data_IF_596951380881
#
_entry.id   IF_596951380881
#
_cell.length_a   1.000
_cell.length_b   1.000
_cell.length_c   1.000
_cell.angle_alpha   90.00
_cell.angle_beta   90.00
_cell.angle_gamma   90.00
#
_symmetry.space_group_name_H-M   'P 1'
#
loop_
_entity.id
_entity.type
_entity.pdbx_description
1 polymer ?
#
# COMPACT_ATOMS: atom_id res chain seq x y z
N UNK A 1 -1.18 13.48 14.73
CA UNK A 1 -2.14 14.24 14.08
C UNK A 1 -3.42 13.60 13.90
N UNK A 2 -3.37 11.86 12.58
CA UNK A 2 -4.56 11.39 12.57
C UNK A 2 -5.63 10.89 13.89
N UNK A 3 -4.65 10.74 15.54
CA UNK A 3 -5.26 10.55 16.60
C UNK A 3 -5.88 12.19 16.92
N UNK A 4 -5.64 13.28 17.11
CA UNK A 4 -6.49 14.09 16.82
C UNK A 4 -7.30 14.58 16.15
N UNK A 5 -7.65 14.51 14.81
CA UNK A 5 -8.48 14.75 14.14
C UNK A 5 -9.70 14.05 14.18
N UNK A 6 -9.22 12.67 14.32
CA UNK A 6 -10.24 11.66 14.32
C UNK A 6 -10.81 10.81 15.55
N UNK A 7 -9.49 10.49 15.88
CA UNK A 7 -9.54 9.29 17.37
C UNK A 7 -10.58 10.08 18.66
N UNK A 8 -9.80 11.69 18.83
CA UNK A 8 -10.31 12.72 19.92
C UNK A 8 -11.81 12.88 20.14
N UNK A 9 -12.46 12.58 18.92
CA UNK A 9 -14.30 12.78 18.74
C UNK A 9 -15.02 10.90 18.34
N UNK A 10 -14.28 10.12 18.79
CA UNK A 10 -14.54 8.92 19.09
C UNK A 10 -14.46 8.45 20.55
N UNK A 11 -13.51 8.77 21.34
CA UNK A 11 -13.23 9.11 22.57
C UNK A 11 -14.57 9.55 23.63
N UNK A 12 -15.41 10.25 23.14
CA UNK A 12 -16.63 10.86 24.07
C UNK A 12 -17.76 9.73 23.80
N UNK A 13 -17.34 8.94 23.10
CA UNK A 13 -18.62 7.71 23.45
C UNK A 13 -18.05 7.09 24.28
N UNK A 14 -18.34 6.65 25.74
CA UNK A 14 -17.50 6.22 26.60
C UNK A 14 -17.41 4.93 26.75
N UNK A 15 -16.77 4.16 25.88
CA UNK A 15 -17.05 2.38 26.20
C UNK A 15 -16.52 2.23 27.73
N UNK A 16 -17.14 2.41 28.39
CA UNK A 16 -17.33 1.48 30.13
C UNK A 16 -16.92 -0.34 29.46
N UNK A 17 -16.41 -0.56 28.74
CA UNK A 17 -15.54 -1.32 28.79
C UNK A 17 -13.72 -1.55 28.74
N UNK A 18 -13.56 -1.27 30.50
CA UNK A 18 -12.53 -1.47 30.98
C UNK A 18 -11.74 -2.95 30.85
N UNK A 19 -12.07 -2.99 29.68
CA UNK A 19 -11.18 -4.61 29.05
C UNK A 19 -9.30 -4.41 29.56
N UNK A 20 -9.28 -5.43 30.20
CA UNK A 20 -7.66 -5.37 30.93
C UNK A 20 -6.89 -5.42 29.71
N UNK A 21 -6.10 -4.18 29.97
CA UNK A 21 -4.80 -4.01 28.57
C UNK A 21 -4.11 -5.18 28.67
N UNK A 22 -3.61 -5.83 28.97
CA UNK A 22 -2.61 -6.86 28.84
C UNK A 22 -3.10 -8.48 28.05
N UNK A 23 -4.69 -8.93 28.27
CA UNK A 23 -4.65 -9.99 27.99
C UNK A 23 -5.00 -9.49 26.41
N UNK A 24 -5.71 -8.17 25.94
CA UNK A 24 -5.80 -7.64 24.75
C UNK A 24 -4.67 -7.58 23.72
N UNK A 25 -3.71 -7.36 24.59
CA UNK A 25 -1.70 -7.05 23.76
C UNK A 25 -1.50 -8.81 23.71
N UNK A 26 -1.50 -9.50 24.52
CA UNK A 26 -1.22 -10.75 24.14
C UNK A 26 -2.43 -11.07 22.99
N UNK A 27 -3.39 -11.39 22.84
CA UNK A 27 -4.25 -11.88 22.04
C UNK A 27 -3.78 -10.83 20.54
N UNK A 28 -3.68 -9.71 20.89
CA UNK A 28 -2.75 -9.37 19.50
C UNK A 28 -1.51 -9.68 18.83
N UNK A 29 -0.61 -9.80 19.86
CA UNK A 29 0.30 -10.29 19.33
C UNK A 29 0.39 -11.74 18.83
N UNK A 30 -0.41 -12.66 19.74
CA UNK A 30 -0.80 -14.10 18.78
C UNK A 30 -1.13 -13.18 17.99
N UNK A 31 -2.28 -12.84 17.51
CA UNK A 31 -3.00 -12.76 16.19
C UNK A 31 -1.89 -12.30 14.93
N UNK A 32 -0.90 -11.59 15.63
CA UNK A 32 -0.05 -10.78 14.80
C UNK A 32 1.06 -11.43 14.41
N UNK A 33 1.36 -12.74 15.06
CA UNK A 33 2.91 -13.21 15.10
C UNK A 33 3.22 -13.92 13.98
N UNK A 34 1.90 -14.55 13.42
CA UNK A 34 2.12 -15.12 11.55
C UNK A 34 2.90 -14.21 11.15
N UNK A 35 2.43 -12.96 11.50
CA UNK A 35 3.36 -11.83 10.25
C UNK A 35 4.90 -11.77 10.78
N UNK A 36 5.09 -11.23 11.77
CA UNK A 36 6.41 -11.19 12.17
C UNK A 36 7.14 -12.61 11.78
N UNK A 37 6.79 -13.81 11.78
CA UNK A 37 7.71 -14.93 12.01
C UNK A 37 8.06 -15.18 10.69
N UNK A 38 7.08 -14.91 9.24
CA UNK A 38 7.91 -14.58 8.45
C UNK A 38 8.59 -13.89 7.97
N UNK A 39 8.45 -12.08 8.71
CA UNK A 39 9.43 -11.41 8.02
C UNK A 39 11.04 -11.92 9.01
N UNK A 40 10.80 -12.47 10.51
CA UNK A 40 12.00 -13.01 10.92
C UNK A 40 12.22 -14.04 10.52
N UNK A 41 12.01 -15.11 9.56
CA UNK A 41 12.37 -16.02 8.31
C UNK A 41 12.89 -16.13 7.27
N UNK A 42 12.64 -14.85 6.75
CA UNK A 42 13.80 -14.09 5.58
C UNK A 42 14.97 -13.29 6.36
N UNK A 43 14.70 -13.03 7.28
CA UNK A 43 15.94 -11.85 8.13
C UNK A 43 16.53 -12.61 8.12
N UNK A 44 16.64 -14.02 8.86
CA UNK A 44 17.52 -14.67 10.09
C UNK A 44 18.06 -15.56 9.10
N UNK A 45 17.06 -16.20 8.33
CA UNK A 45 17.50 -17.39 7.96
C UNK A 45 17.56 -17.32 6.00
N UNK A 46 17.03 -16.11 5.44
CA UNK A 46 17.06 -15.97 4.03
C UNK A 46 16.58 -16.52 3.21
N UNK A 47 14.91 -17.15 4.33
CA UNK A 47 14.12 -18.04 3.42
C UNK A 47 13.56 -17.17 2.48
N UNK A 48 13.04 -17.55 1.37
CA UNK A 48 12.34 -16.79 0.48
C UNK A 48 10.80 -16.23 1.19
N UNK A 49 10.24 -15.05 1.07
CA UNK A 49 9.36 -14.48 1.92
C UNK A 49 7.86 -15.64 1.15
N UNK A 50 7.66 -16.25 0.39
CA UNK A 50 6.46 -16.50 -0.43
C UNK A 50 6.69 -18.08 0.57
N UNK A 51 7.59 -18.74 0.91
CA UNK A 51 8.22 -19.82 1.78
C UNK A 51 7.69 -19.44 3.44
N UNK A 52 7.99 -18.31 3.61
CA UNK A 52 7.46 -17.88 4.84
C UNK A 52 5.85 -17.84 5.01
N UNK A 53 5.58 -17.24 4.25
CA UNK A 53 4.16 -17.19 3.78
C UNK A 53 3.59 -18.33 3.74
N UNK A 54 3.80 -19.27 3.67
CA UNK A 54 3.10 -20.51 3.19
C UNK A 54 3.41 -21.37 4.39
N UNK A 55 4.84 -21.02 5.64
CA UNK A 55 4.27 -21.89 6.94
C UNK A 55 3.54 -21.17 7.46
N UNK A 56 2.64 -19.39 7.38
CA UNK A 56 1.84 -18.79 8.16
C UNK A 56 0.33 -19.62 8.24
N UNK A 57 0.55 -20.73 7.41
CA UNK A 57 -1.02 -21.26 7.55
C UNK A 57 -0.37 -22.51 8.49
N UNK A 58 0.50 -23.20 8.46
CA UNK A 58 0.73 -23.89 10.05
C UNK A 58 0.43 -23.35 11.16
N UNK A 59 1.27 -22.33 11.06
CA UNK A 59 0.80 -21.64 12.00
C UNK A 59 -0.02 -21.12 12.90
N UNK A 60 -1.18 -20.55 11.77
CA UNK A 60 -2.65 -19.92 12.15
C UNK A 60 -3.08 -21.21 12.57
N UNK A 61 -2.73 -22.10 11.85
CA UNK A 61 -3.81 -24.07 12.37
C UNK A 61 -3.72 -24.16 13.41
N UNK A 62 -1.87 -23.86 14.08
CA UNK A 62 -1.53 -24.44 15.30
C UNK A 62 -1.97 -23.70 16.40
N UNK A 63 -1.88 -22.06 16.14
CA UNK A 63 -2.67 -21.34 17.23
C UNK A 63 -4.26 -21.06 17.14
N UNK A 64 -4.72 -21.62 16.74
CA UNK A 64 -6.11 -21.94 16.55
C UNK A 64 -6.87 -23.05 16.01
N UNK A 65 -6.95 -24.23 16.11
CA UNK A 65 -7.28 -25.74 15.92
C UNK A 65 -8.69 -25.86 16.22
N UNK A 66 -9.20 -25.34 15.11
CA UNK A 66 -10.51 -25.16 15.04
C UNK A 66 -11.17 -26.29 13.57
N UNK A 67 -12.19 -27.34 13.98
CA UNK A 67 -12.79 -28.06 12.99
C UNK A 67 -12.99 -27.39 11.64
N UNK A 68 -13.29 -26.18 12.05
CA UNK A 68 -13.62 -25.46 10.45
C UNK A 68 -12.90 -24.86 10.04
N UNK A 69 -11.12 -24.89 10.01
CA UNK A 69 -10.25 -24.17 9.71
C UNK A 69 -10.46 -24.15 7.91
N UNK A 70 -10.71 -25.64 7.65
CA UNK A 70 -10.34 -25.74 5.86
C UNK A 70 -12.01 -25.08 5.30
N UNK A 71 -12.52 -25.59 6.10
CA UNK A 71 -14.41 -24.92 5.63
C UNK A 71 -14.07 -23.13 5.80
N UNK A 72 -13.73 -22.52 6.64
CA UNK A 72 -13.19 -21.24 6.62
C UNK A 72 -12.61 -21.00 5.30
N UNK A 73 -10.76 -21.23 5.46
CA UNK A 73 -10.72 -21.28 4.28
C UNK A 73 -11.19 -20.88 2.46
N UNK A 74 -11.55 -22.09 2.37
CA UNK A 74 -12.89 -22.47 1.36
C UNK A 74 -13.66 -20.83 1.34
N UNK A 75 -14.19 -20.95 2.62
CA UNK A 75 -14.88 -19.67 2.44
C UNK A 75 -14.13 -18.48 1.81
N UNK A 76 -12.82 -18.02 2.38
CA UNK A 76 -12.27 -17.07 2.28
C UNK A 76 -11.72 -17.06 1.30
N UNK A 77 -11.34 -17.86 0.07
CA UNK A 77 -11.50 -18.33 -1.33
C UNK A 77 -12.79 -17.37 -2.31
N UNK A 78 -12.01 -16.21 -2.35
CA UNK A 78 -13.12 -15.39 -3.17
C UNK A 78 -12.01 -15.41 -4.49
N UNK A 79 -12.93 -15.82 -5.25
CA UNK A 79 -12.51 -16.49 -7.06
C UNK A 79 -12.59 -14.43 -7.80
N UNK A 80 -13.36 -13.35 -7.87
CA UNK A 80 -13.33 -12.23 -7.53
C UNK A 80 -12.58 -11.49 -7.53
N UNK A 81 -11.73 -11.65 -6.20
CA UNK A 81 -10.90 -11.47 -5.65
C UNK A 81 -9.41 -11.84 -6.09
N UNK A 82 -9.28 -13.22 -6.24
CA UNK A 82 -8.13 -13.73 -7.37
C UNK A 82 -8.24 -13.04 -8.79
N UNK A 83 -9.11 -12.72 -9.45
CA UNK A 83 -8.93 -12.25 -10.85
C UNK A 83 -8.94 -10.94 -10.78
N UNK A 84 -9.62 -9.93 -9.86
CA UNK A 84 -9.16 -8.66 -9.53
C UNK A 84 -7.30 -9.00 -8.97
N UNK A 85 -6.92 -9.11 -8.64
CA UNK A 85 -5.29 -9.33 -8.61
C UNK A 85 -4.58 -9.61 -9.99
N UNK A 86 -5.32 -10.35 -10.33
CA UNK A 86 -4.69 -11.33 -11.78
C UNK A 86 -4.36 -9.80 -12.76
N UNK A 87 -5.93 -9.16 -13.30
CA UNK A 87 -5.96 -8.18 -13.45
C UNK A 87 -5.10 -7.14 -13.40
N UNK A 88 -4.80 -6.33 -12.24
CA UNK A 88 -3.88 -5.41 -11.43
C UNK A 88 -2.79 -6.16 -11.73
N UNK A 89 -1.83 -7.31 -11.75
CA UNK A 89 -0.87 -7.41 -12.34
C UNK A 89 -0.65 -7.05 -13.69
N UNK A 90 -1.19 -7.75 -14.26
CA UNK A 90 -1.43 -7.64 -15.89
C UNK A 90 -1.09 -6.61 -16.93
N UNK A 91 -2.36 -5.45 -15.81
CA UNK A 91 -1.85 -4.53 -16.41
C UNK A 91 -0.08 -3.53 -15.94
N UNK A 92 -0.11 -3.76 -14.60
CA UNK A 92 1.21 -3.42 -13.95
C UNK A 92 1.98 -3.73 -15.08
N UNK A 93 2.42 -4.99 -15.65
CA UNK A 93 3.12 -5.74 -16.19
C UNK A 93 3.41 -4.91 -17.65
N UNK A 94 1.98 -4.68 -18.14
CA UNK A 94 2.00 -3.91 -18.98
C UNK A 94 2.80 -2.95 -19.71
N UNK A 95 2.05 -1.80 -18.45
CA UNK A 95 2.72 -0.65 -18.13
C UNK A 95 4.14 -0.41 -18.21
N UNK A 96 4.75 -1.30 -17.28
CA UNK A 96 6.52 -0.99 -16.99
C UNK A 96 7.10 -1.65 -18.30
N UNK A 97 6.46 -2.22 -19.37
CA UNK A 97 7.15 -2.74 -20.99
C UNK A 97 6.45 -2.24 -22.01
N UNK A 98 5.94 -0.42 -21.46
CA UNK A 98 5.87 0.08 -22.78
C UNK A 98 6.42 0.67 -23.09
N UNK A 99 7.53 0.83 -24.14
CA UNK A 99 8.48 1.79 -24.63
C UNK A 99 7.92 3.67 -25.15
N UNK A 100 6.40 3.35 -25.49
CA UNK A 100 6.39 4.63 -25.81
C UNK A 100 6.11 5.24 -24.28
N UNK A 101 5.83 4.91 -23.03
CA UNK A 101 5.53 5.71 -22.19
C UNK A 101 6.68 5.72 -21.53
N UNK A 102 7.94 5.22 -22.32
CA UNK A 102 9.51 5.22 -21.54
C UNK A 102 9.79 6.73 -22.32
N UNK A 103 9.51 6.59 -23.46
CA UNK A 103 10.24 7.78 -24.23
C UNK A 103 9.75 8.92 -24.53
N UNK A 104 8.42 8.94 -23.95
CA UNK A 104 7.28 10.32 -23.28
C UNK A 104 7.69 10.96 -21.67
N UNK A 105 7.95 9.89 -21.25
CA UNK A 105 8.86 10.07 -19.44
C UNK A 105 10.35 11.00 -19.90
N UNK A 106 11.18 10.23 -20.12
CA UNK A 106 11.89 10.99 -20.66
C UNK A 106 12.65 12.07 -21.57
N UNK A 107 11.45 12.73 -22.31
CA UNK A 107 11.20 13.75 -22.88
C UNK A 107 10.69 14.55 -22.04
N UNK A 108 9.29 14.17 -21.43
CA UNK A 108 8.85 14.88 -19.77
C UNK A 108 9.86 15.59 -19.18
N UNK A 109 10.94 15.09 -18.45
CA UNK A 109 12.04 15.01 -17.59
C UNK A 109 13.06 15.51 -17.95
N UNK A 110 13.50 15.87 -19.59
CA UNK A 110 14.97 16.44 -19.77
C UNK A 110 14.59 17.93 -20.02
N UNK A 111 13.50 18.43 -19.94
CA UNK A 111 13.26 19.90 -20.14
C UNK A 111 13.12 20.45 -18.65
N UNK A 112 14.09 21.39 -18.13
CA UNK A 112 14.46 21.86 -16.79
C UNK A 112 12.86 22.85 -16.13
N UNK A 113 12.20 23.11 -17.39
CA UNK A 113 11.39 24.10 -16.46
C UNK A 113 9.61 23.27 -16.48
N UNK A 114 9.77 22.17 -17.20
CA UNK A 114 8.36 21.32 -16.63
C UNK A 114 9.07 19.93 -15.66
N UNK A 115 10.42 19.46 -15.71
CA UNK A 115 10.81 18.54 -14.98
C UNK A 115 9.96 18.21 -13.76
N UNK A 116 9.07 18.96 -12.87
CA UNK A 116 8.91 19.05 -11.77
C UNK A 116 7.54 18.36 -11.89
N UNK A 117 6.79 19.50 -12.83
CA UNK A 117 5.28 19.06 -12.91
C UNK A 117 5.46 18.00 -13.94
N UNK A 118 5.79 17.46 -14.94
CA UNK A 118 6.23 16.31 -15.10
C UNK A 118 6.23 14.85 -14.05
N UNK A 119 7.54 15.25 -13.29
CA UNK A 119 7.63 13.84 -11.98
C UNK A 119 6.44 13.53 -11.32
N UNK A 120 5.54 15.00 -11.19
CA UNK A 120 4.51 15.20 -10.22
C UNK A 120 3.36 14.30 -10.91
N UNK A 121 3.06 15.19 -12.56
CA UNK A 121 1.76 14.21 -13.31
C UNK A 121 1.94 12.90 -13.69
N UNK A 122 3.33 12.09 -13.80
CA UNK A 122 3.74 11.12 -14.02
C UNK A 122 3.85 9.88 -12.68
N UNK A 123 3.99 10.22 -11.94
CA UNK A 123 3.82 9.77 -10.63
C UNK A 123 2.50 9.70 -10.15
N UNK A 124 1.55 10.71 -10.08
CA UNK A 124 0.72 10.51 -10.04
C UNK A 124 -0.37 9.04 -10.94
N UNK A 125 -0.13 9.60 -12.10
CA UNK A 125 -0.92 8.73 -12.97
C UNK A 125 -0.72 7.23 -12.70
N UNK A 126 1.28 7.05 -12.30
CA UNK A 126 1.24 5.66 -12.61
C UNK A 126 0.90 5.28 -11.06
N UNK A 127 0.83 6.07 -9.86
CA UNK A 127 0.35 5.56 -8.74
C UNK A 127 -1.46 4.76 -8.96
N UNK A 128 -2.09 5.87 -9.92
CA UNK A 128 -3.25 5.79 -9.65
C UNK A 128 -3.72 4.58 -10.76
N UNK A 129 -2.80 4.24 -11.72
CA UNK A 129 -2.99 3.27 -12.95
C UNK A 129 -2.71 2.00 -12.47
N UNK A 130 -1.73 1.78 -11.42
CA UNK A 130 -0.76 0.65 -11.17
C UNK A 130 -1.92 0.34 -9.87
N UNK A 131 -2.57 1.25 -8.74
CA UNK A 131 -2.90 1.08 -7.60
C UNK A 131 -1.95 0.22 -6.49
N UNK A 132 -0.43 -0.13 -7.17
CA UNK A 132 0.43 -0.33 -6.32
C UNK A 132 1.65 0.87 -6.50
N UNK A 133 2.28 1.66 -5.52
CA UNK A 133 3.51 2.59 -5.10
C UNK A 133 4.83 1.93 -5.74
N UNK A 134 5.19 0.34 -5.51
CA UNK A 134 6.43 0.09 -6.10
C UNK A 134 6.74 0.15 -7.44
N UNK A 135 5.27 -0.12 -8.08
CA UNK A 135 5.76 -0.48 -9.45
C UNK A 135 5.75 1.09 -10.33
N UNK A 136 4.97 2.08 -9.33
CA UNK A 136 4.79 3.37 -10.27
C UNK A 136 6.77 3.60 -10.09
N UNK A 137 7.09 3.79 -8.76
CA UNK A 137 8.46 4.21 -8.51
C UNK A 137 9.49 3.25 -9.70
N UNK A 138 8.96 1.78 -9.56
CA UNK A 138 10.08 1.15 -10.38
C UNK A 138 10.21 1.24 -12.20
N UNK A 139 9.14 2.19 -12.24
CA UNK A 139 8.84 2.72 -13.65
C UNK A 139 10.05 3.99 -13.99
N UNK A 140 9.98 4.99 -12.83
CA UNK A 140 10.09 6.22 -12.78
C UNK A 140 11.50 6.56 -12.25
N UNK A 141 11.76 5.86 -11.46
CA UNK A 141 13.33 6.00 -10.21
C UNK A 141 14.57 5.72 -11.65
N UNK A 142 13.95 4.61 -12.14
CA UNK A 142 15.09 4.31 -12.99
C UNK A 142 15.69 5.30 -14.47
N UNK A 143 14.60 6.58 -14.54
CA UNK A 143 14.38 7.35 -15.82
C UNK A 143 15.04 8.99 -14.79
N UNK A 144 14.75 8.72 -13.46
CA UNK A 144 15.29 9.81 -12.89
C UNK A 144 17.32 9.55 -12.70
N UNK A 145 17.23 8.60 -12.39
CA UNK A 145 18.79 8.43 -12.44
C UNK A 145 19.55 8.39 -13.46
N UNK A 146 19.02 8.36 -14.79
CA UNK A 146 19.53 8.48 -16.17
C UNK A 146 20.19 10.00 -16.20
N UNK A 147 19.36 10.92 -16.03
CA UNK A 147 19.23 12.62 -16.21
C UNK A 147 20.59 13.20 -15.31
N UNK A 148 21.28 13.71 -16.50
CA UNK A 148 22.34 14.55 -15.72
C UNK A 148 22.16 15.61 -14.72
N UNK A 149 22.20 15.31 -13.13
CA UNK A 149 21.88 15.93 -12.28
C UNK A 149 22.51 15.94 -11.11
N UNK A 150 22.70 17.05 -10.10
CA UNK A 150 23.27 16.59 -8.72
C UNK A 150 22.58 15.97 -8.22
N UNK A 151 23.46 15.66 -6.88
CA UNK A 151 22.86 14.47 -6.55
C UNK A 151 21.59 15.01 -5.29
N UNK A 152 21.67 16.33 -4.93
CA UNK A 152 20.75 16.97 -4.34
C UNK A 152 19.48 17.03 -4.61
N UNK A 153 19.63 17.34 -6.22
CA UNK A 153 18.43 17.96 -7.10
C UNK A 153 17.85 16.31 -7.79
N UNK A 154 18.70 14.84 -7.86
CA UNK A 154 18.16 14.01 -7.71
C UNK A 154 17.46 13.69 -6.67
N UNK A 155 17.36 13.34 -5.50
CA UNK A 155 17.19 13.40 -4.08
C UNK A 155 15.85 14.12 -4.21
N UNK A 156 15.86 15.31 -4.13
CA UNK A 156 14.75 16.05 -4.22
C UNK A 156 13.50 15.27 -5.26
N UNK A 157 13.97 15.32 -6.56
CA UNK A 157 12.69 14.46 -7.46
C UNK A 157 12.64 13.41 -7.01
N UNK A 158 13.38 12.24 -6.45
CA UNK A 158 12.75 11.37 -5.95
C UNK A 158 12.24 11.35 -5.06
N UNK A 159 11.72 12.19 -3.86
CA UNK A 159 10.86 12.01 -2.80
C UNK A 159 9.85 12.78 -3.85
N UNK A 160 9.57 13.89 -4.61
CA UNK A 160 8.34 14.31 -5.42
C UNK A 160 7.78 12.96 -5.74
N UNK A 161 8.74 11.92 -6.75
CA UNK A 161 8.33 11.01 -7.18
C UNK A 161 7.35 9.69 -5.92
N UNK A 162 8.20 9.89 -4.65
CA UNK A 162 7.55 9.10 -3.76
C UNK A 162 6.23 9.64 -3.01
N UNK A 163 6.29 10.96 -2.87
CA UNK A 163 4.90 11.49 -2.29
C UNK A 163 3.90 11.43 -3.50
N UNK A 164 4.05 11.59 -4.49
CA UNK A 164 3.09 11.84 -5.31
C UNK A 164 2.50 10.46 -6.17
N UNK A 165 3.64 9.40 -6.16
CA UNK A 165 2.91 8.04 -6.40
C UNK A 165 2.08 7.45 -5.27
N UNK A 166 2.79 7.76 -4.10
CA UNK A 166 1.89 7.55 -3.15
C UNK A 166 0.53 7.95 -2.59
N UNK A 167 0.34 9.27 -3.11
CA UNK A 167 -1.05 10.02 -3.80
C UNK A 167 -1.53 9.52 -4.46
N UNK A 168 -1.16 9.17 -5.54
CA UNK A 168 -1.76 8.32 -6.78
C UNK A 168 -2.52 6.61 -6.13
N UNK A 169 -1.41 5.98 -5.60
CA UNK A 169 -1.78 4.64 -5.06
C UNK A 169 -2.79 4.92 -3.96
N UNK A 170 -3.23 5.79 -3.46
CA UNK A 170 -3.86 5.97 -2.54
C UNK A 170 -5.58 6.26 -2.91
N UNK A 171 -5.37 7.21 -3.81
CA UNK A 171 -6.42 7.45 -4.49
C UNK A 171 -7.12 6.44 -5.87
N UNK A 172 -6.09 5.49 -5.76
CA UNK A 172 -6.40 4.52 -6.86
C UNK A 172 -7.52 3.75 -6.40
N UNK A 173 -8.48 3.10 -7.72
CA UNK A 173 -9.62 2.09 -7.32
C UNK A 173 -9.12 0.77 -7.43
N UNK A 174 -7.99 0.58 -7.81
CA UNK A 174 -6.95 -0.70 -7.96
C UNK A 174 -6.05 -1.05 -6.71
N UNK A 175 -6.33 -0.32 -5.82
CA UNK A 175 -5.93 -0.29 -4.37
C UNK A 175 -6.10 -1.51 -3.92
N UNK A 176 -5.78 -2.38 -3.89
CA UNK A 176 -6.26 -3.86 -3.72
C UNK A 176 -6.75 -3.86 -1.69
N UNK A 177 -5.79 -3.02 -0.58
CA UNK A 177 -4.92 -2.74 0.38
C UNK A 177 -6.93 -2.57 1.01
N UNK A 178 -7.10 -1.38 0.47
CA UNK A 178 -8.19 -0.17 0.75
C UNK A 178 -9.14 -1.06 0.05
N UNK A 179 -9.72 -1.65 -0.95
CA UNK A 179 -10.86 -2.37 -2.00
C UNK A 179 -10.94 -3.43 -0.92
N UNK A 180 -10.28 -4.51 -0.08
CA UNK A 180 -10.70 -5.17 0.79
C UNK A 180 -11.10 -4.83 2.03
N UNK A 181 -10.51 -4.04 2.10
CA UNK A 181 -11.00 -3.41 4.00
C UNK A 181 -12.64 -2.60 3.86
N UNK A 182 -12.56 -2.06 2.96
CA UNK A 182 -13.88 -1.72 2.55
C UNK A 182 -14.71 -2.85 2.46
N UNK A 183 -14.56 -3.55 1.70
CA UNK A 183 -15.78 -4.90 1.52
C UNK A 183 -15.44 -5.87 2.50
N UNK A 184 -14.90 -5.90 3.53
CA UNK A 184 -14.82 -6.70 4.87
C UNK A 184 -15.53 -6.00 5.52
N UNK A 185 -15.19 -4.33 5.70
CA UNK A 185 -16.36 -3.30 6.55
C UNK A 185 -17.75 -3.23 6.47
N UNK A 186 -17.92 -3.68 4.90
CA UNK A 186 -19.32 -3.19 4.71
C UNK A 186 -19.06 -1.62 4.19
N UNK A 187 -18.25 -1.17 4.34
CA UNK A 187 -18.34 0.36 3.95
C UNK A 187 -17.81 0.82 2.22
N UNK A 188 -18.16 1.49 1.86
CA UNK A 188 -18.18 2.10 0.70
C UNK A 188 -17.16 2.85 0.57
N UNK A 189 -15.87 3.04 -0.62
CA UNK A 189 -14.60 3.44 -1.01
C UNK A 189 -15.09 4.88 -0.86
N UNK A 190 -16.18 5.79 -1.70
CA UNK A 190 -16.28 6.97 -1.56
C UNK A 190 -16.52 7.56 -0.29
N UNK A 191 -16.82 6.77 0.31
CA UNK A 191 -17.22 7.39 1.81
C UNK A 191 -15.98 7.17 2.95
N UNK A 192 -15.33 6.17 2.29
CA UNK A 192 -13.95 6.44 2.97
C UNK A 192 -13.08 7.99 2.55
N UNK A 193 -13.11 8.07 1.36
CA UNK A 193 -12.44 9.08 0.61
C UNK A 193 -12.66 10.40 1.40
N UNK A 194 -14.21 10.86 1.25
CA UNK A 194 -15.12 11.90 2.28
C UNK A 194 -14.75 12.05 3.58
N UNK A 195 -14.19 10.69 4.36
CA UNK A 195 -13.89 11.02 5.46
C UNK A 195 -12.15 11.56 5.78
N UNK A 196 -11.22 10.92 4.82
CA UNK A 196 -9.99 11.51 5.28
C UNK A 196 -9.30 12.32 3.88
N UNK A 197 -10.11 12.55 3.32
CA UNK A 197 -9.59 13.73 2.56
C UNK A 197 -8.25 15.46 3.32
N UNK A 198 -8.98 15.44 4.48
CA UNK A 198 -8.53 16.92 5.15
C UNK A 198 -7.13 16.36 5.69
N UNK A 199 -7.14 15.00 6.24
CA UNK A 199 -6.10 14.31 6.61
C UNK A 199 -4.75 14.14 5.15
N UNK A 200 -5.49 13.68 4.13
CA UNK A 200 -4.44 14.19 3.04
C UNK A 200 -4.18 15.32 2.64
N UNK A 201 -4.69 16.33 2.87
CA UNK A 201 -4.40 17.88 2.59
C UNK A 201 -3.18 18.24 3.11
N UNK A 202 -3.41 17.83 4.40
CA UNK A 202 -2.24 18.40 5.60
C UNK A 202 -1.39 17.34 5.59
N UNK A 203 -1.20 16.10 5.25
CA UNK A 203 -0.23 15.23 4.55
C UNK A 203 0.69 15.64 3.90
N UNK A 204 0.03 16.05 2.51
CA UNK A 204 0.68 16.95 1.28
C UNK A 204 1.21 18.43 1.76
N UNK A 205 0.78 18.67 2.96
CA UNK A 205 1.28 20.12 3.17
C UNK A 205 2.42 20.12 3.95
N UNK A 206 2.33 18.85 4.87
CA UNK A 206 3.98 18.61 5.76
C UNK A 206 5.08 18.09 4.50
N UNK A 207 4.27 17.10 3.64
CA UNK A 207 5.49 16.71 2.78
C UNK A 207 6.13 17.35 1.61
N UNK A 208 6.10 18.68 1.37
CA UNK A 208 6.00 19.20 0.13
C UNK A 208 6.57 20.38 1.19
#
# INVERSE_FOLDING_TARGET
>A
IGYFLYLRKVENEKSDLKEPLLPNLLQLIKYTSPIYFAVILNILFKIPFHIGLLSNFIIVYLLNPTKSFFKDIKKAFNFKILLTIIGVYLIQENMTRMEYLNKMLVQAFSNPDTTIIGIIATSLFFGITTGFQPAALGAILPILAMLPMSNNRLLLFCHFAFVWSFMGYFFSPLHLCQLFTCEYLGVSTSDLYKSYWKFLLLLIAALM
#
